data_IF_234092476186
#
_entry.id   IF_234092476186
#
_cell.length_a   1.000
_cell.length_b   1.000
_cell.length_c   1.000
_cell.angle_alpha   90.00
_cell.angle_beta   90.00
_cell.angle_gamma   90.00
#
_symmetry.space_group_name_H-M   'P 1'
#
loop_
_entity.id
_entity.type
_entity.pdbx_description
1 polymer ?
#
# COMPACT_ATOMS: atom_id res chain seq x y z
N UNK A 1 27.04 6.21 -14.50
CA UNK A 1 27.28 4.88 -13.14
C UNK A 1 28.46 4.04 -13.48
N UNK A 2 28.99 3.91 -14.94
CA UNK A 2 29.93 3.45 -15.72
C UNK A 2 31.34 3.37 -14.93
N UNK A 3 31.28 4.87 -14.07
CA UNK A 3 32.54 4.71 -13.67
C UNK A 3 33.42 4.10 -12.42
N UNK A 4 32.21 3.75 -11.60
CA UNK A 4 32.05 2.18 -10.78
C UNK A 4 32.73 0.96 -10.97
N UNK A 5 32.47 0.79 -12.20
CA UNK A 5 32.34 -0.72 -12.59
C UNK A 5 31.57 -1.07 -13.71
N UNK A 6 31.71 -2.29 -14.15
CA UNK A 6 30.92 -2.98 -15.19
C UNK A 6 29.19 -3.03 -15.09
N UNK A 7 28.54 -2.37 -15.89
CA UNK A 7 27.49 -2.58 -15.30
C UNK A 7 26.70 -3.68 -16.48
N UNK A 8 25.99 -4.57 -16.50
CA UNK A 8 25.37 -5.83 -16.75
C UNK A 8 24.19 -5.90 -17.43
N UNK A 9 22.93 -4.78 -16.80
CA UNK A 9 21.96 -4.03 -16.84
C UNK A 9 21.72 -3.29 -16.09
N UNK A 10 20.55 -2.50 -16.98
CA UNK A 10 20.10 -1.03 -16.11
C UNK A 10 18.79 -0.70 -17.09
N UNK A 11 17.61 -1.01 -16.30
CA UNK A 11 16.59 -0.86 -16.33
C UNK A 11 15.43 0.03 -15.57
N UNK A 12 14.72 1.00 -16.27
CA UNK A 12 14.48 2.47 -15.80
C UNK A 12 12.99 1.51 -15.44
N UNK A 13 12.28 1.98 -14.11
CA UNK A 13 10.78 1.90 -14.02
C UNK A 13 10.13 2.96 -14.29
N UNK A 14 9.04 2.21 -15.57
CA UNK A 14 8.18 3.02 -16.40
C UNK A 14 6.42 2.66 -15.83
N UNK A 15 5.88 3.62 -16.12
CA UNK A 15 4.05 3.43 -15.42
C UNK A 15 3.51 2.04 -16.36
N UNK A 16 2.49 0.91 -16.31
CA UNK A 16 1.91 -0.01 -17.34
C UNK A 16 1.21 0.98 -17.96
N UNK A 17 1.44 1.20 -19.35
CA UNK A 17 0.70 2.43 -20.54
C UNK A 17 0.97 3.44 -20.25
N UNK A 18 2.19 3.71 -19.80
CA UNK A 18 2.59 5.43 -20.39
C UNK A 18 4.32 4.98 -20.49
N UNK A 19 5.00 5.69 -21.45
CA UNK A 19 6.26 5.81 -21.18
C UNK A 19 7.20 6.34 -20.27
N UNK A 20 6.34 7.06 -19.19
CA UNK A 20 6.65 8.06 -18.20
C UNK A 20 7.29 6.89 -17.25
N UNK A 21 8.61 7.73 -17.13
CA UNK A 21 9.30 6.99 -15.78
C UNK A 21 9.02 7.46 -14.33
N UNK A 22 9.06 6.54 -13.23
CA UNK A 22 8.46 6.41 -12.00
C UNK A 22 9.14 7.60 -11.26
N UNK A 23 10.60 7.86 -11.86
CA UNK A 23 12.44 8.24 -11.14
C UNK A 23 12.78 7.07 -10.57
N UNK A 24 12.17 5.91 -11.07
CA UNK A 24 13.40 5.31 -10.19
C UNK A 24 14.28 3.91 -11.42
N UNK A 25 15.17 3.31 -10.98
CA UNK A 25 15.25 2.44 -11.82
C UNK A 25 16.53 1.35 -10.85
N UNK A 26 16.90 0.24 -11.78
CA UNK A 26 18.04 -0.95 -11.10
C UNK A 26 19.10 -0.77 -12.04
N UNK A 27 19.99 -0.83 -11.09
CA UNK A 27 21.43 -0.77 -11.83
C UNK A 27 21.99 -2.49 -11.79
N UNK A 28 22.74 -3.57 -12.56
CA UNK A 28 22.78 -4.53 -12.03
C UNK A 28 24.41 -4.45 -12.32
N UNK A 29 25.47 -4.95 -11.53
CA UNK A 29 27.03 -4.76 -12.06
C UNK A 29 27.19 -6.34 -12.04
N UNK A 30 28.74 -6.04 -12.82
CA UNK A 30 29.63 -7.39 -12.64
C UNK A 30 29.58 -8.16 -11.47
N UNK A 31 30.24 -7.20 -10.40
CA UNK A 31 30.62 -7.41 -9.06
C UNK A 31 30.00 -7.21 -8.10
N UNK A 32 29.76 -7.41 -6.70
CA UNK A 32 29.41 -7.20 -5.57
C UNK A 32 30.17 -5.67 -4.92
N UNK A 33 31.31 -6.18 -5.18
CA UNK A 33 32.23 -5.04 -4.99
C UNK A 33 32.04 -3.56 -5.19
N UNK A 34 31.91 -3.57 -6.66
CA UNK A 34 31.91 -2.22 -7.86
C UNK A 34 30.22 -1.64 -7.20
N UNK A 35 29.31 -2.06 -6.53
CA UNK A 35 27.52 -2.26 -6.19
C UNK A 35 27.91 -1.36 -5.33
N UNK A 36 28.79 -2.02 -3.91
CA UNK A 36 29.01 -1.43 -2.98
C UNK A 36 29.89 -0.04 -2.70
N UNK A 37 30.98 -0.30 -3.49
CA UNK A 37 31.47 1.54 -4.15
C UNK A 37 30.51 2.02 -4.54
N UNK A 38 29.35 1.84 -5.63
CA UNK A 38 29.15 3.12 -6.22
C UNK A 38 27.68 3.52 -5.27
N UNK A 39 27.50 2.76 -4.09
CA UNK A 39 26.64 3.26 -3.18
C UNK A 39 27.21 4.16 -2.16
N UNK A 40 28.57 3.80 -1.89
CA UNK A 40 29.28 4.58 -1.34
C UNK A 40 29.81 6.08 -1.69
N UNK A 41 30.03 5.99 -3.18
CA UNK A 41 30.07 7.38 -4.50
C UNK A 41 28.72 8.18 -4.31
N UNK A 42 27.36 7.79 -4.43
CA UNK A 42 26.20 8.33 -4.39
C UNK A 42 26.32 8.82 -2.83
N UNK A 43 26.40 8.22 -1.77
CA UNK A 43 26.68 9.00 -0.20
C UNK A 43 27.62 10.22 0.11
N UNK A 44 28.70 10.20 -0.53
CA UNK A 44 29.97 10.90 -0.65
C UNK A 44 29.77 12.35 -1.19
N UNK A 45 30.21 13.20 -0.72
CA UNK A 45 30.68 14.30 -1.67
C UNK A 45 31.60 14.41 -2.20
N UNK A 46 31.62 15.14 -3.64
CA UNK A 46 29.99 15.91 -4.70
C UNK A 46 29.16 14.79 -4.50
N UNK A 47 27.37 15.16 -4.23
CA UNK A 47 26.75 14.07 -4.73
C UNK A 47 26.40 13.76 -6.01
N UNK A 48 25.97 12.79 -6.74
CA UNK A 48 25.79 12.21 -8.00
C UNK A 48 24.64 13.34 -8.17
N UNK A 49 24.53 14.45 -9.35
CA UNK A 49 23.00 14.62 -9.69
C UNK A 49 23.09 13.69 -10.99
N UNK A 50 21.11 13.66 -11.52
CA UNK A 50 21.10 13.58 -12.63
C UNK A 50 19.92 14.63 -12.80
N UNK A 51 20.11 15.40 -14.09
CA UNK A 51 19.47 16.97 -14.42
C UNK A 51 19.18 17.74 -13.41
N UNK A 52 20.25 17.96 -12.38
CA UNK A 52 20.29 18.66 -11.06
C UNK A 52 19.10 18.15 -10.14
N UNK A 53 18.76 16.91 -10.18
CA UNK A 53 18.52 16.38 -8.66
C UNK A 53 19.18 15.23 -8.19
N UNK A 54 19.83 15.05 -6.79
CA UNK A 54 20.49 14.18 -5.88
C UNK A 54 19.90 12.83 -6.13
N UNK A 55 20.48 11.72 -6.91
CA UNK A 55 19.91 10.67 -6.55
C UNK A 55 20.37 9.39 -5.63
N UNK A 56 19.23 9.09 -5.03
CA UNK A 56 19.24 8.03 -4.12
C UNK A 56 19.84 6.75 -4.39
N UNK A 57 20.54 6.19 -3.94
CA UNK A 57 20.32 4.68 -4.14
C UNK A 57 20.64 3.94 -2.85
N UNK A 58 20.19 2.87 -3.37
CA UNK A 58 20.12 1.65 -1.78
C UNK A 58 20.36 -0.23 -2.73
N UNK A 59 20.58 -1.00 -1.21
CA UNK A 59 20.54 -2.26 -1.89
C UNK A 59 19.48 -2.52 -2.89
N UNK A 60 19.38 -3.60 -4.11
CA UNK A 60 17.73 -3.65 -4.66
C UNK A 60 18.28 -5.56 -3.60
N UNK A 61 17.13 -5.98 -3.69
CA UNK A 61 16.24 -6.91 -3.22
C UNK A 61 15.63 -7.73 -3.92
N UNK A 62 15.56 -9.07 -3.33
CA UNK A 62 15.16 -10.44 -4.53
C UNK A 62 13.85 -10.27 -4.41
N UNK A 63 13.26 -10.52 -5.54
CA UNK A 63 11.48 -10.85 -5.97
C UNK A 63 11.25 -11.70 -4.44
N UNK A 64 11.69 -12.50 -4.17
CA UNK A 64 11.13 -13.48 -3.26
C UNK A 64 11.01 -12.88 -1.27
N UNK A 65 12.12 -12.01 -1.36
CA UNK A 65 11.97 -11.10 -0.33
C UNK A 65 11.19 -9.32 -0.49
N UNK A 66 11.16 -9.33 -1.43
CA UNK A 66 9.68 -8.44 -1.79
C UNK A 66 8.48 -8.71 -1.42
N UNK A 67 8.14 -10.13 -1.84
CA UNK A 67 6.76 -10.45 -1.95
C UNK A 67 6.60 -10.94 -0.14
N UNK A 68 7.46 -10.94 1.02
CA UNK A 68 7.52 -11.72 1.91
C UNK A 68 7.15 -9.95 2.66
N UNK A 69 7.87 -9.13 2.28
CA UNK A 69 7.43 -7.61 2.75
C UNK A 69 6.18 -6.90 2.40
N UNK A 70 5.74 -7.03 1.48
CA UNK A 70 4.65 -7.06 0.87
C UNK A 70 3.13 -7.51 1.75
N UNK A 71 3.69 -8.97 2.39
CA UNK A 71 2.68 -9.99 2.91
C UNK A 71 2.82 -9.21 3.99
N UNK A 72 3.97 -8.88 5.00
CA UNK A 72 4.10 -8.48 6.25
C UNK A 72 3.73 -6.86 6.16
N UNK A 73 3.34 -5.99 5.18
CA UNK A 73 3.10 -5.19 5.62
C UNK A 73 1.52 -5.22 5.57
N UNK A 74 0.76 -5.80 4.70
CA UNK A 74 -0.52 -6.33 4.64
C UNK A 74 -1.72 -7.09 5.73
N UNK A 75 -0.44 -7.92 6.92
CA UNK A 75 -0.99 -8.39 7.65
C UNK A 75 -0.80 -7.15 8.95
N UNK A 76 0.03 -6.50 8.89
CA UNK A 76 -0.02 -5.21 10.39
C UNK A 76 -0.78 -4.21 9.83
N UNK A 77 -1.19 -3.86 8.64
CA UNK A 77 -2.23 -2.74 8.42
C UNK A 77 -3.17 -3.59 9.17
N UNK A 78 -3.84 -2.24 10.19
CA UNK A 78 -4.80 -2.54 10.81
C UNK A 78 -5.59 -2.31 9.96
N UNK A 79 -6.60 -3.57 10.04
CA UNK A 79 -7.85 -3.67 8.98
C UNK A 79 -8.82 -2.39 9.68
N UNK A 80 -9.27 -1.51 8.84
CA UNK A 80 -10.20 -0.16 9.28
C UNK A 80 -11.46 -1.44 10.07
N UNK A 81 -11.86 -0.97 11.14
CA UNK A 81 -13.29 -1.81 11.59
C UNK A 81 -14.19 -0.42 12.08
N UNK A 82 -13.99 0.35 11.68
CA UNK A 82 -14.83 1.64 12.07
C UNK A 82 -16.29 1.61 11.19
N UNK A 83 -16.11 1.11 10.22
CA UNK A 83 -17.35 1.05 9.22
C UNK A 83 -17.96 -0.73 9.96
N UNK A 84 -17.63 -1.93 10.41
CA UNK A 84 -18.48 -2.54 11.50
C UNK A 84 -18.99 -2.02 12.43
N UNK A 85 -18.31 -1.21 13.58
CA UNK A 85 -18.45 -0.42 14.47
C UNK A 85 -19.87 0.68 14.25
N UNK A 86 -19.49 1.28 13.02
CA UNK A 86 -20.94 2.03 12.48
C UNK A 86 -22.09 1.53 12.10
N UNK A 87 -22.23 0.07 11.74
CA UNK A 87 -23.14 -0.21 11.01
C UNK A 87 -23.82 -0.88 12.54
N UNK A 88 -22.79 -1.32 13.55
CA UNK A 88 -23.35 -1.60 14.77
C UNK A 88 -24.19 -0.61 15.70
N UNK A 89 -23.82 0.36 15.59
CA UNK A 89 -24.21 1.90 16.11
C UNK A 89 -25.23 2.33 15.34
N UNK A 90 -25.38 1.96 14.50
CA UNK A 90 -27.04 2.52 13.55
C UNK A 90 -28.07 1.62 14.18
N UNK A 91 -28.10 0.73 14.84
CA UNK A 91 -28.97 0.12 15.17
C UNK A 91 -30.06 0.64 16.58
N UNK A 92 -31.26 0.90 16.34
CA UNK A 92 -31.54 1.47 17.25
C UNK A 92 -32.33 0.12 17.72
N UNK A 93 -32.41 0.18 18.84
CA UNK A 93 -32.95 -0.77 19.88
C UNK A 93 -34.99 -0.74 19.97
N UNK A 94 -35.73 -1.51 20.03
CA UNK A 94 -36.65 -1.26 19.75
C UNK A 94 -37.50 -0.82 21.44
N UNK A 95 -36.32 -0.79 22.49
CA UNK A 95 -36.88 -0.54 23.95
C UNK A 95 -36.46 1.42 23.94
N UNK A 96 -35.21 1.86 22.66
CA UNK A 96 -34.98 2.87 23.21
C UNK A 96 -35.71 4.26 21.63
N UNK A 97 -36.84 3.45 21.20
CA UNK A 97 -37.88 4.27 20.16
C UNK A 97 -38.80 5.26 21.29
N UNK A 98 -39.56 6.08 20.55
CA UNK A 98 -40.76 6.70 21.32
C UNK A 98 -41.73 5.74 21.66
N UNK A 99 -42.21 5.60 22.19
CA UNK A 99 -43.48 5.14 22.60
C UNK A 99 -44.63 4.61 21.42
N UNK A 100 -44.78 5.10 20.47
CA UNK A 100 -45.65 5.09 19.53
C UNK A 100 -44.84 5.64 18.30
N UNK A 101 -44.55 5.12 17.64
CA UNK A 101 -44.23 4.94 16.20
C UNK A 101 -45.63 4.57 15.41
N UNK A 102 -45.31 4.74 14.16
CA UNK A 102 -46.33 4.06 13.29
C UNK A 102 -45.32 2.78 12.49
N UNK A 103 -46.51 1.43 12.17
CA UNK A 103 -46.99 0.98 12.15
C UNK A 103 -45.41 0.43 10.67
N UNK A 104 -45.65 1.54 9.80
CA UNK A 104 -45.00 1.32 8.75
C UNK A 104 -43.35 1.61 8.82
N UNK A 105 -43.10 2.52 10.01
CA UNK A 105 -41.78 2.99 10.16
C UNK A 105 -40.87 1.65 11.11
N UNK A 106 -41.77 1.10 11.77
CA UNK A 106 -41.47 -0.52 12.38
C UNK A 106 -41.03 -1.21 11.79
N UNK A 107 -41.96 -1.97 10.36
CA UNK A 107 -41.33 -2.58 9.18
C UNK A 107 -39.77 -1.85 8.71
N UNK A 108 -39.58 -0.86 8.23
CA UNK A 108 -38.72 0.15 7.66
C UNK A 108 -37.74 -0.22 8.64
N UNK A 109 -37.66 -0.32 9.86
CA UNK A 109 -36.69 -0.43 10.98
C UNK A 109 -36.12 -1.75 10.87
N UNK A 110 -37.07 -2.78 11.33
CA UNK A 110 -37.43 -4.16 10.86
C UNK A 110 -36.23 -4.77 9.41
N UNK A 111 -36.33 -4.36 8.78
CA UNK A 111 -35.62 -4.59 7.27
C UNK A 111 -34.22 -3.84 7.11
N UNK A 112 -33.83 -2.91 7.52
CA UNK A 112 -32.76 -1.96 7.86
C UNK A 112 -31.69 -3.25 8.86
N UNK A 113 -32.58 -3.36 10.24
CA UNK A 113 -31.74 -4.59 10.85
C UNK A 113 -31.34 -5.97 10.19
N UNK A 114 -32.42 -6.53 9.33
CA UNK A 114 -32.10 -7.91 8.35
C UNK A 114 -30.60 -7.49 7.66
N UNK A 115 -31.11 -6.68 6.92
CA UNK A 115 -29.52 -6.17 6.06
C UNK A 115 -28.43 -5.56 7.21
N UNK A 116 -28.35 -5.46 8.11
CA UNK A 116 -27.22 -4.79 9.10
C UNK A 116 -26.60 -6.11 9.22
N UNK A 117 -27.48 -7.16 9.84
CA UNK A 117 -26.70 -8.34 10.42
C UNK A 117 -26.54 -9.22 9.62
N UNK A 118 -26.65 -9.15 7.80
CA UNK A 118 -26.34 -9.61 7.19
C UNK A 118 -24.77 -9.33 6.74
N UNK A 119 -24.86 -8.02 6.63
CA UNK A 119 -23.25 -7.37 6.19
C UNK A 119 -22.47 -7.28 7.35
N UNK A 120 -22.83 -7.61 8.91
CA UNK A 120 -22.07 -8.18 9.86
C UNK A 120 -21.45 -9.73 9.79
N UNK A 121 -22.84 -10.21 9.12
CA UNK A 121 -22.11 -11.88 9.21
C UNK A 121 -21.12 -11.72 8.02
N UNK A 122 -21.16 -11.10 6.88
CA UNK A 122 -20.56 -10.96 5.96
C UNK A 122 -20.22 -9.91 5.12
N UNK A 123 -19.34 -8.72 5.48
CA UNK A 123 -18.82 -7.50 5.03
C UNK A 123 -18.50 -7.30 3.72
N UNK A 124 -18.16 -8.53 3.11
CA UNK A 124 -18.38 -8.53 1.24
C UNK A 124 -19.72 -8.90 0.66
N UNK A 125 -20.84 -8.83 1.65
CA UNK A 125 -22.01 -9.25 0.82
C UNK A 125 -22.52 -7.65 0.36
#
# INVERSE_FOLDING_TARGET
>A
MSRFGNIRLAKICRYAGSEHSKGTAFVHFGSAEEADECLLGIRKYPFITLDGRHIFGDRALPRCAIAKLEKEKHETQRQDRRNLFLLRASYVRPDDGPDKMSVQDERKREGFRAIAMQKMKNPHM
#
